data_IF_000907897449
#
_entry.id   IF_000907897449
#
_cell.length_a   1.000
_cell.length_b   1.000
_cell.length_c   1.000
_cell.angle_alpha   90.00
_cell.angle_beta   90.00
_cell.angle_gamma   90.00
#
_symmetry.space_group_name_H-M   'P 1'
#
loop_
_entity.id
_entity.type
_entity.pdbx_description
1 polymer ?
#
# COMPACT_ATOMS: atom_id res chain seq x y z
N UNK A 1 6.80 5.27 7.47
CA UNK A 1 6.28 3.79 7.16
C UNK A 1 6.82 2.67 7.49
N UNK A 2 8.00 2.43 6.97
CA UNK A 2 8.61 1.17 7.30
C UNK A 2 8.97 0.58 8.80
N UNK A 3 9.11 2.01 9.47
CA UNK A 3 8.45 1.19 11.00
C UNK A 3 7.68 1.15 11.45
N UNK A 4 6.55 1.85 11.23
CA UNK A 4 5.31 1.69 11.75
C UNK A 4 4.72 0.30 10.91
N UNK A 5 5.03 0.16 9.81
CA UNK A 5 4.70 -1.30 9.00
C UNK A 5 5.64 -2.67 9.03
N UNK A 6 6.45 -2.43 10.65
CA UNK A 6 6.98 -3.63 11.00
C UNK A 6 7.00 -3.91 12.48
N UNK A 7 7.21 -5.25 12.74
CA UNK A 7 7.56 -5.56 14.09
C UNK A 7 8.30 -5.30 14.61
N UNK A 8 8.91 -4.84 16.40
CA UNK A 8 9.93 -4.40 16.77
C UNK A 8 11.00 -5.64 16.37
N UNK A 9 10.76 -6.43 16.10
CA UNK A 9 12.08 -8.01 15.51
C UNK A 9 12.33 -8.32 14.55
N UNK A 10 11.03 -8.01 13.60
CA UNK A 10 10.71 -8.52 11.98
C UNK A 10 10.09 -7.53 11.09
N UNK A 11 10.63 -7.37 10.03
CA UNK A 11 9.58 -6.61 8.79
C UNK A 11 8.40 -7.77 8.53
N UNK A 12 7.54 -6.69 8.30
CA UNK A 12 6.12 -7.44 7.51
C UNK A 12 5.67 -7.30 6.42
N UNK A 13 6.04 -8.16 5.47
CA UNK A 13 5.44 -8.13 4.08
C UNK A 13 4.11 -7.46 4.24
N UNK A 14 3.65 -8.26 4.48
CA UNK A 14 2.06 -8.26 4.47
C UNK A 14 1.72 -7.13 4.75
N UNK A 15 1.57 -6.47 5.97
CA UNK A 15 1.34 -4.81 6.75
C UNK A 15 2.13 -3.82 5.44
N UNK A 16 3.16 -4.28 5.26
CA UNK A 16 3.65 -3.12 3.77
C UNK A 16 2.80 -3.33 2.62
N UNK A 17 2.23 -4.40 2.35
CA UNK A 17 1.52 -4.48 0.84
C UNK A 17 0.05 -3.95 1.29
N UNK A 18 -0.63 -4.38 2.26
CA UNK A 18 -1.90 -3.70 2.59
C UNK A 18 -1.39 -1.72 2.81
N UNK A 19 -0.41 -1.51 3.74
CA UNK A 19 -0.11 0.01 3.13
C UNK A 19 -0.34 0.66 1.44
N UNK A 20 0.66 -0.08 0.92
CA UNK A 20 0.49 0.17 -0.33
C UNK A 20 -0.76 0.45 -0.79
N UNK A 21 -1.49 -0.58 -0.95
CA UNK A 21 -3.03 -0.86 -1.35
C UNK A 21 -3.71 0.17 -0.75
N UNK A 22 -3.85 0.28 0.81
CA UNK A 22 -4.66 1.09 1.18
C UNK A 22 -4.19 2.94 1.07
N UNK A 23 -3.20 3.29 0.90
CA UNK A 23 -2.96 4.77 1.27
C UNK A 23 -2.43 5.06 -0.30
N UNK A 24 -1.78 4.01 -1.08
CA UNK A 24 -1.35 4.61 -2.40
C UNK A 24 -2.65 4.46 -3.66
N UNK A 25 -3.63 3.50 -3.10
CA UNK A 25 -4.57 3.01 -4.30
C UNK A 25 -6.01 2.96 -3.44
N UNK A 26 -5.83 3.28 -2.67
CA UNK A 26 -7.28 3.03 -1.77
C UNK A 26 -8.23 1.72 -2.33
N UNK A 27 -7.55 1.08 -2.57
CA UNK A 27 -7.91 -0.75 -2.59
C UNK A 27 -8.00 -1.23 -1.32
N UNK A 28 -8.37 -0.98 0.03
CA UNK A 28 -8.06 -1.34 1.36
C UNK A 28 -8.74 -3.12 1.28
N UNK A 29 -7.53 -3.96 1.54
CA UNK A 29 -8.06 -5.08 1.74
C UNK A 29 -9.31 -5.34 2.58
N UNK A 30 -9.32 -6.26 2.96
CA UNK A 30 -10.70 -6.93 3.60
C UNK A 30 -10.36 -7.23 4.85
N UNK A 31 -10.46 -6.90 6.26
CA UNK A 31 -10.38 -7.09 7.53
C UNK A 31 -9.97 -8.34 7.27
N UNK A 32 -8.89 -9.08 8.66
CA UNK A 32 -8.76 -10.54 9.16
C UNK A 32 -10.02 -11.11 9.18
N UNK A 33 -9.52 -12.50 9.17
CA UNK A 33 -10.90 -13.13 9.66
C UNK A 33 -10.99 -13.11 11.16
N UNK A 34 -12.10 -13.56 12.04
CA UNK A 34 -11.83 -13.54 13.46
C UNK A 34 -10.69 -15.01 13.60
N UNK A 35 -10.18 -14.57 14.72
CA UNK A 35 -9.33 -16.11 14.97
C UNK A 35 -7.74 -16.20 14.01
N UNK A 36 -7.58 -15.22 13.65
CA UNK A 36 -6.16 -15.51 12.47
C UNK A 36 -5.34 -16.40 13.29
N UNK A 37 -4.20 -17.15 13.74
CA UNK A 37 -3.48 -17.58 13.92
C UNK A 37 -2.09 -17.03 13.92
N UNK A 38 -1.58 -16.70 14.93
CA UNK A 38 0.24 -16.16 14.55
C UNK A 38 0.94 -16.83 13.75
N UNK A 39 1.86 -16.34 13.01
CA UNK A 39 3.17 -16.76 12.23
C UNK A 39 3.52 -17.98 12.89
N UNK A 40 3.79 -18.97 13.00
CA UNK A 40 3.87 -20.35 13.64
C UNK A 40 5.48 -19.98 13.33
N UNK A 41 6.15 -19.89 14.93
CA UNK A 41 7.51 -19.53 15.55
C UNK A 41 7.90 -21.01 14.70
N UNK A 42 9.20 -21.33 13.95
CA UNK A 42 9.31 -22.41 13.59
C UNK A 42 9.67 -23.30 15.11
N UNK A 43 9.37 -24.84 14.89
CA UNK A 43 9.43 -25.68 16.18
C UNK A 43 10.72 -26.34 15.54
N UNK A 44 10.82 -26.08 14.22
CA UNK A 44 12.21 -26.89 13.31
C UNK A 44 13.56 -26.33 13.44
N UNK A 45 14.79 -26.88 13.72
CA UNK A 45 16.43 -26.54 13.39
C UNK A 45 16.88 -25.07 12.47
N UNK A 46 15.80 -25.34 11.62
CA UNK A 46 16.11 -24.70 10.27
C UNK A 46 15.38 -22.87 10.35
N UNK A 47 16.03 -22.22 10.41
CA UNK A 47 15.84 -20.66 10.79
C UNK A 47 15.38 -20.20 8.90
N UNK A 48 14.21 -20.15 9.15
CA UNK A 48 13.20 -19.52 8.10
C UNK A 48 13.61 -18.26 7.71
N UNK A 49 13.25 -17.74 6.52
CA UNK A 49 13.30 -16.08 6.32
C UNK A 49 11.44 -15.84 6.04
N UNK A 50 11.72 -14.73 6.29
CA UNK A 50 9.86 -13.86 6.36
C UNK A 50 9.01 -14.61 5.10
N UNK A 51 10.06 -14.74 3.84
CA UNK A 51 9.59 -15.26 2.25
C UNK A 51 8.70 -16.33 2.73
N UNK A 52 9.93 -17.20 3.16
CA UNK A 52 9.48 -18.56 3.03
C UNK A 52 8.19 -18.95 4.35
N UNK A 53 8.68 -18.20 5.30
CA UNK A 53 7.55 -18.48 6.52
C UNK A 53 6.19 -18.09 5.36
N UNK A 54 5.89 -16.81 4.98
CA UNK A 54 4.71 -16.43 4.33
C UNK A 54 3.68 -17.35 3.23
N UNK A 55 5.15 -17.88 2.66
CA UNK A 55 4.86 -18.55 1.27
C UNK A 55 4.36 -20.15 2.38
N UNK A 56 5.10 -20.47 3.07
CA UNK A 56 4.34 -21.47 4.26
C UNK A 56 2.77 -21.38 4.71
N UNK A 57 2.81 -19.91 5.54
CA UNK A 57 0.98 -19.69 5.79
C UNK A 57 0.51 -19.20 4.24
N UNK A 58 0.95 -19.19 3.55
CA UNK A 58 -0.29 -19.39 2.30
C UNK A 58 -0.66 -20.63 1.51
N UNK A 59 -0.11 -21.51 2.26
CA UNK A 59 -0.58 -22.84 1.56
C UNK A 59 -1.84 -23.17 2.53
N UNK A 60 -2.45 -22.69 3.01
CA UNK A 60 -4.04 -22.36 3.56
C UNK A 60 -4.79 -21.82 2.39
N UNK A 61 -5.56 -22.25 2.14
CA UNK A 61 -6.38 -21.47 0.92
C UNK A 61 -7.28 -20.46 1.52
N UNK A 62 -7.45 -20.58 2.66
CA UNK A 62 -8.11 -19.14 3.44
C UNK A 62 -7.05 -17.51 3.23
N UNK A 63 -6.17 -18.52 3.98
CA UNK A 63 -4.96 -17.10 4.06
C UNK A 63 -4.56 -16.44 2.74
N UNK A 64 -4.28 -17.57 1.73
CA UNK A 64 -4.54 -16.99 0.36
C UNK A 64 -4.82 -16.18 -0.33
N UNK A 65 -6.22 -16.37 -0.47
CA UNK A 65 -7.33 -15.50 -0.58
C UNK A 65 -6.92 -13.91 -0.82
N UNK A 66 -6.47 -13.23 0.67
CA UNK A 66 -6.33 -12.22 1.00
C UNK A 66 -4.59 -11.93 0.94
N UNK A 67 -3.57 -12.55 1.12
CA UNK A 67 -2.46 -12.47 1.22
C UNK A 67 -1.58 -12.52 -0.17
N UNK A 68 -2.49 -13.27 -1.07
CA UNK A 68 -1.67 -12.72 -2.77
C UNK A 68 -1.66 -11.65 -3.42
N UNK A 69 -2.74 -10.82 -2.98
CA UNK A 69 -2.85 -9.13 -3.31
C UNK A 69 -1.57 -8.26 -2.53
N UNK A 70 -1.32 -8.62 -1.21
CA UNK A 70 -0.75 -7.99 -0.21
C UNK A 70 0.96 -8.34 -0.40
N UNK A 71 1.03 -9.72 0.04
CA UNK A 71 2.37 -9.84 0.04
C UNK A 71 3.47 -9.64 -1.13
N UNK A 72 2.92 -9.80 -2.28
CA UNK A 72 4.15 -9.60 -3.47
C UNK A 72 4.83 -8.47 -3.31
N UNK A 73 3.25 -7.14 -3.24
CA UNK A 73 4.03 -5.72 -2.77
C UNK A 73 4.90 -5.49 -1.68
N UNK A 74 4.49 -6.47 -0.59
CA UNK A 74 5.15 -6.12 0.58
C UNK A 74 6.46 -6.72 0.46
N UNK A 75 6.85 -7.94 -0.44
CA UNK A 75 8.36 -8.53 -0.75
C UNK A 75 9.12 -7.68 -1.64
N UNK A 76 8.47 -6.65 -2.36
CA UNK A 76 9.01 -5.81 -3.17
C UNK A 76 10.01 -4.98 -2.56
N UNK A 77 9.61 -4.73 -1.14
CA UNK A 77 9.93 -4.02 -0.11
C UNK A 77 11.12 -4.76 0.99
N UNK A 78 11.44 -5.58 0.99
CA UNK A 78 11.99 -6.58 1.71
C UNK A 78 13.60 -6.31 1.87
N UNK A 79 13.80 -5.30 0.90
CA UNK A 79 15.48 -5.33 1.11
C UNK A 79 15.45 -3.94 2.19
N UNK A 80 14.57 -3.53 2.36
CA UNK A 80 14.56 -2.11 3.43
C UNK A 80 14.11 -3.14 4.99
N UNK A 81 14.97 -2.85 5.78
CA UNK A 81 14.84 -3.70 6.99
C UNK A 81 13.73 -2.22 7.63
N UNK A 82 13.09 -2.73 9.34
CA UNK A 82 12.39 -1.78 10.30
C UNK A 82 12.71 -0.21 10.01
N UNK A 83 13.60 0.00 10.22
CA UNK A 83 14.11 1.47 10.19
C UNK A 83 14.84 2.18 8.83
N UNK A 84 14.32 1.32 7.82
CA UNK A 84 14.51 1.97 6.49
C UNK A 84 16.02 1.97 5.68
N UNK A 85 17.13 0.96 6.50
CA UNK A 85 18.16 0.84 5.59
C UNK A 85 18.30 -0.74 4.68
N UNK A 86 18.73 0.04 3.74
CA UNK A 86 18.97 -1.27 2.70
C UNK A 86 19.71 -2.41 3.49
N UNK A 87 19.20 -3.77 2.62
CA UNK A 87 19.93 -4.96 2.86
C UNK A 87 19.79 -5.92 1.32
N UNK A 88 20.66 -6.85 1.10
CA UNK A 88 20.94 -7.37 0.09
C UNK A 88 20.89 -8.95 0.80
N UNK A 89 21.00 -9.20 1.40
CA UNK A 89 20.35 -10.38 2.12
C UNK A 89 19.74 -10.45 3.22
N UNK A 90 19.19 -11.80 3.61
CA UNK A 90 18.70 -12.00 5.10
C UNK A 90 18.68 -12.16 6.15
N UNK A 91 18.53 -11.63 7.11
CA UNK A 91 19.32 -11.65 8.54
C UNK A 91 19.31 -12.98 9.50
N UNK A 92 18.51 -14.30 8.72
CA UNK A 92 18.09 -14.77 9.40
C UNK A 92 18.99 -16.41 8.82
N UNK A 93 19.39 -16.12 7.61
CA UNK A 93 20.72 -17.73 7.19
C UNK A 93 21.14 -17.00 6.05
N UNK A 94 21.53 -15.41 6.07
CA UNK A 94 22.38 -14.66 5.02
C UNK A 94 22.25 -14.89 3.40
N UNK A 95 21.01 -15.92 3.15
CA UNK A 95 20.52 -15.81 1.74
C UNK A 95 20.36 -14.24 0.92
N UNK A 96 20.32 -14.20 -0.29
CA UNK A 96 19.82 -13.13 -1.31
C UNK A 96 18.63 -13.02 -0.81
N UNK A 97 17.92 -11.68 -0.76
CA UNK A 97 16.77 -11.60 -0.42
C UNK A 97 15.95 -11.51 -1.77
N UNK A 98 15.28 -12.35 -2.38
CA UNK A 98 14.31 -12.46 -3.48
C UNK A 98 12.87 -11.51 -3.01
N UNK A 99 13.09 -10.38 -3.57
CA UNK A 99 12.08 -8.97 -3.73
C UNK A 99 11.36 -9.09 -4.99
N UNK A 100 11.52 -9.88 -5.57
CA UNK A 100 10.59 -10.43 -6.44
C UNK A 100 9.16 -10.97 -5.73
N UNK A 101 8.18 -9.91 -6.85
CA UNK A 101 6.29 -10.27 -6.87
C UNK A 101 5.72 -10.89 -7.88
N UNK A 102 4.89 -11.33 -8.10
CA UNK A 102 3.64 -11.30 -9.11
C UNK A 102 2.43 -10.94 -8.57
N UNK A 103 1.83 -10.01 -9.52
CA UNK A 103 0.00 -9.77 -9.03
C UNK A 103 -0.60 -10.59 -9.39
N UNK A 104 -1.97 -10.56 -8.83
CA UNK A 104 -3.02 -11.68 -9.29
C UNK A 104 -2.91 -12.21 -10.85
N UNK A 105 -3.22 -10.69 -11.66
CA UNK A 105 -3.22 -10.82 -13.36
C UNK A 105 -2.25 -11.50 -13.84
N UNK A 106 -0.80 -12.16 -12.67
CA UNK A 106 -0.02 -12.77 -13.37
C UNK A 106 1.07 -11.93 -13.48
N UNK A 107 1.01 -10.79 -13.41
CA UNK A 107 2.39 -9.38 -14.12
C UNK A 107 3.32 -9.72 -13.06
N UNK A 108 4.41 -9.92 -13.64
CA UNK A 108 6.07 -9.89 -12.83
C UNK A 108 6.22 -8.88 -12.27
N UNK A 109 7.02 -8.78 -11.13
CA UNK A 109 7.40 -7.47 -10.87
C UNK A 109 8.76 -7.84 -9.96
N UNK A 110 9.75 -6.95 -9.66
CA UNK A 110 10.59 -6.77 -8.74
C UNK A 110 11.53 -5.64 -8.03
N UNK A 111 11.54 -5.84 -6.86
CA UNK A 111 11.92 -4.74 -5.74
C UNK A 111 11.31 -3.58 -5.93
N UNK A 112 12.00 -2.33 -5.70
CA UNK A 112 10.89 -1.31 -5.10
C UNK A 112 11.02 -0.13 -6.66
N UNK A 113 11.70 -0.92 -7.45
CA UNK A 113 11.82 -0.15 -8.60
C UNK A 113 10.69 -1.01 -9.90
N UNK A 114 10.52 -2.16 -9.61
CA UNK A 114 9.05 -2.37 -10.36
C UNK A 114 8.31 -2.42 -9.48
N UNK A 115 7.87 -2.53 -8.28
CA UNK A 115 6.90 -1.78 -7.64
C UNK A 115 5.95 -0.62 -7.90
N UNK A 116 7.74 0.09 -8.31
CA UNK A 116 6.70 1.43 -8.66
C UNK A 116 5.96 1.69 -10.34
N UNK A 117 6.46 0.81 -11.04
CA UNK A 117 6.15 0.84 -12.29
C UNK A 117 4.49 0.21 -12.19
N UNK A 118 4.44 -0.93 -11.41
CA UNK A 118 3.35 -1.37 -10.73
C UNK A 118 1.99 -0.24 -10.58
N UNK A 119 2.20 0.67 -9.58
CA UNK A 119 1.69 1.70 -9.45
C UNK A 119 1.43 3.09 -10.20
N UNK A 120 2.37 2.70 -11.32
CA UNK A 120 2.62 3.73 -12.24
C UNK A 120 1.24 3.25 -13.29
N UNK A 121 0.87 1.66 -13.30
CA UNK A 121 -0.03 1.08 -14.44
C UNK A 121 -1.12 1.68 -13.56
N UNK A 122 -1.37 1.83 -12.37
CA UNK A 122 -2.77 2.25 -11.90
C UNK A 122 -2.84 3.46 -11.84
N UNK A 123 -2.26 4.34 -12.23
CA UNK A 123 -1.76 6.05 -12.55
C UNK A 123 -3.36 6.49 -11.62
N UNK A 124 -4.20 6.26 -12.55
CA UNK A 124 -5.79 6.95 -12.21
C UNK A 124 -5.98 7.08 -10.71
N UNK A 125 -6.29 5.34 -10.47
CA UNK A 125 -6.47 5.29 -8.87
C UNK A 125 -5.39 5.62 -7.70
N UNK A 126 -4.25 5.73 -8.00
CA UNK A 126 -3.22 6.52 -7.18
C UNK A 126 -3.56 8.23 -7.07
N UNK A 127 -4.03 8.68 -8.63
CA UNK A 127 -3.86 10.14 -8.41
C UNK A 127 -5.87 10.29 -7.72
N UNK A 128 -6.75 9.49 -7.98
CA UNK A 128 -7.95 9.70 -7.08
C UNK A 128 -8.07 9.40 -5.50
N UNK A 129 -7.11 8.82 -5.26
CA UNK A 129 -6.22 8.42 -3.69
C UNK A 129 -5.64 9.71 -3.04
N UNK A 130 -4.44 10.01 -3.95
CA UNK A 130 -3.95 10.86 -3.82
C UNK A 130 -4.97 12.35 -3.58
N UNK A 131 -5.72 12.56 -4.34
CA UNK A 131 -6.60 13.69 -4.36
C UNK A 131 -7.65 13.68 -3.33
N UNK A 132 -7.86 12.52 -2.91
CA UNK A 132 -8.89 12.55 -1.52
C UNK A 132 -8.56 12.70 -0.38
N UNK A 133 -7.29 12.30 -0.12
CA UNK A 133 -6.36 12.75 0.99
C UNK A 133 -6.09 13.90 0.84
N UNK A 134 -5.75 14.52 -0.18
CA UNK A 134 -5.34 16.20 -0.03
C UNK A 134 -6.38 16.96 0.32
N UNK A 135 -7.55 16.31 -0.61
CA UNK A 135 -8.91 16.66 -0.25
C UNK A 135 -9.38 17.04 1.35
N UNK A 136 -9.29 15.51 2.06
CA UNK A 136 -9.40 15.35 3.29
C UNK A 136 -8.61 16.56 4.34
N UNK A 137 -7.25 16.83 3.79
CA UNK A 137 -6.49 17.66 4.38
C UNK A 137 -6.96 19.18 4.37
N UNK A 138 -7.52 19.37 3.51
CA UNK A 138 -7.53 20.73 2.84
C UNK A 138 -8.77 21.25 3.61
N UNK A 139 -9.91 20.38 3.85
CA UNK A 139 -11.21 20.26 4.52
C UNK A 139 -11.02 20.56 5.73
N UNK A 140 -10.40 19.80 6.44
CA UNK A 140 -9.96 19.36 7.60
C UNK A 140 -10.97 18.44 8.06
N UNK A 141 -11.76 17.66 7.53
CA UNK A 141 -12.24 16.70 8.05
C UNK A 141 -12.58 15.53 6.92
N UNK A 142 -12.47 14.24 6.99
CA UNK A 142 -12.91 13.36 6.43
C UNK A 142 -13.89 13.64 5.14
N UNK A 143 -13.78 13.01 3.76
CA UNK A 143 -14.72 13.10 2.77
C UNK A 143 -15.63 12.32 2.73
N UNK A 144 -16.88 12.61 2.42
CA UNK A 144 -17.79 12.09 2.46
C UNK A 144 -18.63 11.75 1.15
N UNK A 145 -19.75 11.08 0.77
CA UNK A 145 -20.43 10.08 -0.36
C UNK A 145 -20.88 11.67 -1.26
N UNK A 146 -20.89 12.67 -0.96
CA UNK A 146 -21.36 14.02 -1.81
C UNK A 146 -19.93 14.37 -1.93
N UNK A 147 -18.66 14.62 -1.64
CA UNK A 147 -17.57 14.84 -2.44
C UNK A 147 -16.87 14.25 -3.38
N UNK A 148 -17.52 12.48 -3.53
CA UNK A 148 -16.92 12.24 -4.58
C UNK A 148 -16.78 12.69 -5.63
N UNK A 149 -17.87 13.14 -6.48
CA UNK A 149 -17.99 13.48 -7.56
C UNK A 149 -16.66 14.72 -7.98
N UNK A 150 -16.41 15.44 -6.86
CA UNK A 150 -15.71 16.60 -6.88
C UNK A 150 -14.05 15.75 -7.19
N UNK A 151 -13.87 14.65 -6.27
CA UNK A 151 -12.74 14.00 -6.32
C UNK A 151 -12.36 13.44 -8.09
N UNK A 152 -13.13 12.62 -8.51
CA UNK A 152 -13.51 12.49 -9.85
C UNK A 152 -13.50 13.10 -10.96
N UNK A 153 -13.59 14.42 -10.49
CA UNK A 153 -13.73 15.42 -11.21
C UNK A 153 -12.72 16.30 -11.65
N UNK A 154 -11.62 16.24 -10.49
CA UNK A 154 -10.38 16.61 -10.21
C UNK A 154 -9.57 15.91 -10.97
N UNK A 155 -9.67 15.09 -10.68
CA UNK A 155 -8.46 13.45 -11.31
C UNK A 155 -9.04 13.70 -12.70
N UNK A 156 -10.12 12.90 -13.23
CA UNK A 156 -10.14 13.27 -14.64
C UNK A 156 -9.93 14.34 -15.55
N UNK A 157 -9.88 15.99 -14.99
CA UNK A 157 -9.42 16.72 -15.59
C UNK A 157 -7.83 17.12 -15.42
N UNK A 158 -7.06 16.49 -14.06
CA UNK A 158 -5.31 16.25 -14.25
C UNK A 158 -5.16 15.24 -14.88
N UNK A 159 -6.13 14.64 -15.75
CA UNK A 159 -5.29 13.56 -16.90
C UNK A 159 -4.98 14.87 -18.45
N UNK A 160 -5.72 15.27 -18.72
CA UNK A 160 -5.36 16.71 -19.32
C UNK A 160 -3.73 17.20 -19.53
N UNK A 161 -3.91 17.51 -18.00
CA UNK A 161 -2.46 17.75 -17.59
C UNK A 161 -1.62 16.78 -17.07
N UNK A 162 -1.39 15.67 -17.35
CA UNK A 162 -0.40 14.60 -17.42
C UNK A 162 -0.33 14.54 -15.71
N UNK A 163 -1.63 14.72 -14.79
CA UNK A 163 -1.72 14.61 -13.41
C UNK A 163 -0.52 15.48 -12.91
N UNK A 164 0.10 16.56 -12.98
CA UNK A 164 0.50 17.06 -12.54
C UNK A 164 0.02 17.59 -11.10
N UNK A 165 0.98 17.70 -10.07
CA UNK A 165 0.32 17.97 -8.85
C UNK A 165 -0.26 19.48 -8.78
N UNK A 166 0.53 20.83 -9.42
CA UNK A 166 -0.23 21.79 -10.03
C UNK A 166 -1.88 21.75 -9.82
N UNK A 167 -1.77 21.05 -11.21
CA UNK A 167 -3.54 20.80 -11.57
C UNK A 167 -4.37 20.10 -10.43
N UNK A 168 -4.24 19.19 -9.82
CA UNK A 168 -4.41 18.57 -8.69
C UNK A 168 -5.06 19.70 -7.40
N UNK A 169 -3.97 20.54 -7.35
CA UNK A 169 -4.42 21.42 -6.31
C UNK A 169 -5.41 22.08 -6.65
N UNK A 170 -4.78 22.93 -7.89
CA UNK A 170 -5.81 24.20 -8.65
C UNK A 170 -7.09 23.58 -8.30
N UNK A 171 -7.69 21.92 -8.81
CA UNK A 171 -8.48 21.55 -8.76
C UNK A 171 -9.89 21.42 -7.55
N UNK A 172 -8.89 20.77 -6.78
CA UNK A 172 -8.62 20.78 -5.09
C UNK A 172 -9.65 22.32 -4.50
N UNK A 173 -8.72 23.67 -4.83
CA UNK A 173 -9.38 24.61 -4.43
C UNK A 173 -10.37 25.10 -5.37
N UNK A 174 -10.89 25.03 -6.30
CA UNK A 174 -11.91 25.68 -6.91
C UNK A 174 -13.35 24.85 -7.03
N UNK A 175 -12.83 23.67 -6.15
CA UNK A 175 -13.62 22.67 -6.02
C UNK A 175 -14.69 23.72 -4.64
N UNK A 176 -15.95 22.81 -4.91
CA UNK A 176 -17.22 23.37 -4.16
C UNK A 176 -16.94 22.45 -3.06
N UNK A 177 -16.54 21.43 -2.92
CA UNK A 177 -16.47 21.33 -1.05
C UNK A 177 -15.19 21.96 -0.92
N UNK A 178 -14.46 22.49 -0.86
CA UNK A 178 -13.45 23.52 -0.73
C UNK A 178 -13.86 25.11 -0.35
N UNK A 179 -14.70 25.67 -1.66
CA UNK A 179 -14.79 26.69 -1.91
C UNK A 179 -16.18 27.19 -0.70
N UNK A 180 -16.70 26.23 -0.50
CA UNK A 180 -18.04 26.62 0.37
C UNK A 180 -18.13 25.73 1.60
N UNK A 181 -16.62 25.63 2.24
CA UNK A 181 -16.79 24.92 3.57
C UNK A 181 -17.07 25.75 4.93
N UNK A 182 -18.73 25.46 5.26
CA UNK A 182 -19.09 26.21 6.37
C UNK A 182 -17.97 26.25 7.68
N UNK A 183 -17.48 27.39 7.59
CA UNK A 183 -16.80 27.04 9.10
C UNK A 183 -17.77 27.95 10.38
N UNK A 184 -17.61 27.09 11.19
CA UNK A 184 -18.77 27.10 12.62
C UNK A 184 -18.23 27.60 12.94
N UNK A 185 -19.23 28.72 12.99
CA UNK A 185 -18.99 29.86 14.23
C UNK A 185 -18.99 29.71 15.56
N UNK A 186 -17.56 29.58 16.00
CA UNK A 186 -16.73 29.25 17.36
C UNK A 186 -17.70 30.05 18.32
#
# INVERSE_FOLDING_TARGET
ILTVTSYPNRTAPTIRGKWVLEQLLGTTPPPPPPDVPSLVEDANTRVMTMRERMELHRTNAVCASCHQMMDPLGFALENFDGLGRWRDVNGADGTAIDASGTLPDGTPFAGPAGLRDVLMSKKELFVETFTERLLTYGLGRGVEYYDLPAIRKITDDAADNDYRWSSIISGIVHSMPFQMRKVSKG
#
